data_IF_797307971163
#
_entry.id   IF_797307971163
#
_cell.length_a   1.000
_cell.length_b   1.000
_cell.length_c   1.000
_cell.angle_alpha   90.00
_cell.angle_beta   90.00
_cell.angle_gamma   90.00
#
_symmetry.space_group_name_H-M   'P 1'
#
loop_
_entity.id
_entity.type
_entity.pdbx_description
1 polymer ?
#
# COMPACT_ATOMS: atom_id res chain seq x y z
N UNK A 1 -7.49 -7.21 -5.57
CA UNK A 1 -5.85 -7.80 -6.08
C UNK A 1 -6.34 -8.29 -7.09
N UNK A 2 -7.30 -9.43 -6.71
CA UNK A 2 -6.99 -10.78 -7.97
C UNK A 2 -7.28 -10.35 -9.20
N UNK A 3 -8.49 -9.42 -9.88
CA UNK A 3 -8.62 -9.02 -10.68
C UNK A 3 -7.35 -8.66 -11.64
N UNK A 4 -6.24 -7.49 -10.77
CA UNK A 4 -5.17 -7.08 -11.39
C UNK A 4 -4.34 -8.40 -12.12
N UNK A 5 -4.36 -9.28 -11.13
CA UNK A 5 -3.12 -10.19 -11.15
C UNK A 5 -4.03 -11.20 -12.68
N UNK A 6 -5.28 -11.48 -12.91
CA UNK A 6 -5.57 -12.05 -14.23
C UNK A 6 -5.11 -11.44 -15.14
N UNK A 7 -5.57 -9.43 -15.28
CA UNK A 7 -4.95 -9.44 -16.38
C UNK A 7 -3.23 -9.38 -16.73
N UNK A 8 -2.55 -9.74 -15.23
CA UNK A 8 -1.18 -9.74 -15.46
C UNK A 8 -0.98 -10.74 -16.37
N UNK A 9 -1.54 -12.12 -15.91
CA UNK A 9 -1.50 -13.74 -15.84
C UNK A 9 -1.51 -13.44 -17.93
N UNK A 10 -3.18 -12.89 -18.18
CA UNK A 10 -3.39 -12.60 -19.39
C UNK A 10 -1.94 -12.32 -20.24
N UNK A 11 -1.65 -11.35 -20.04
CA UNK A 11 -1.16 -10.07 -20.91
C UNK A 11 0.40 -10.50 -20.86
N UNK A 12 1.15 -11.12 -19.45
CA UNK A 12 2.51 -12.11 -19.35
C UNK A 12 2.62 -13.47 -19.22
N UNK A 13 2.03 -14.06 -19.61
CA UNK A 13 1.77 -15.39 -19.27
C UNK A 13 3.12 -15.96 -18.68
N UNK A 14 3.88 -15.73 -19.14
CA UNK A 14 5.77 -16.35 -18.91
C UNK A 14 5.94 -15.60 -17.59
N UNK A 15 5.49 -14.66 -16.98
CA UNK A 15 5.71 -14.32 -15.66
C UNK A 15 7.55 -13.35 -15.82
N UNK A 16 7.57 -12.86 -16.76
CA UNK A 16 8.67 -12.14 -17.47
C UNK A 16 9.16 -10.82 -15.85
N UNK A 17 7.61 -10.74 -15.81
CA UNK A 17 8.17 -9.40 -14.72
C UNK A 17 8.24 -7.94 -15.21
N UNK A 18 7.70 -8.21 -16.90
CA UNK A 18 7.52 -7.03 -17.11
C UNK A 18 6.24 -6.22 -16.97
N UNK A 19 5.16 -6.88 -15.96
CA UNK A 19 3.81 -6.33 -15.96
C UNK A 19 3.88 -6.94 -14.30
N UNK A 20 3.28 -6.13 -13.72
CA UNK A 20 2.82 -6.64 -12.27
C UNK A 20 1.60 -5.69 -11.36
N UNK A 21 1.81 -6.04 -10.20
CA UNK A 21 0.76 -5.07 -9.27
C UNK A 21 1.60 -3.55 -8.09
N UNK A 22 1.01 -2.77 -8.10
CA UNK A 22 1.35 -2.07 -7.05
C UNK A 22 0.28 -2.21 -5.96
N UNK A 23 0.81 -2.80 -5.14
CA UNK A 23 -0.19 -3.14 -3.23
C UNK A 23 0.09 -1.74 -2.84
N UNK A 24 -0.80 -0.91 -3.34
CA UNK A 24 -1.41 0.22 -2.22
C UNK A 24 -2.53 -0.29 -1.07
N UNK A 25 -2.05 0.05 -0.16
CA UNK A 25 -2.91 -0.41 1.18
C UNK A 25 -4.53 0.00 1.02
N UNK A 26 -4.29 1.47 0.96
CA UNK A 26 -5.27 2.16 0.78
C UNK A 26 -7.03 1.44 0.07
N UNK A 27 -6.10 0.65 -1.42
CA UNK A 27 -7.12 -0.03 -2.50
C UNK A 27 -7.44 -1.22 -1.82
N UNK A 28 -6.99 -1.63 -0.78
CA UNK A 28 -6.84 -3.55 -1.07
C UNK A 28 -6.76 -4.25 0.48
N UNK A 29 -6.86 -2.89 1.80
CA UNK A 29 -7.19 -3.61 3.09
C UNK A 29 -7.95 -4.07 3.53
N UNK A 30 -9.01 -4.05 2.79
CA UNK A 30 -10.50 -4.66 3.30
C UNK A 30 -10.91 -5.93 2.70
N UNK A 31 -9.98 -6.17 1.38
CA UNK A 31 -9.98 -7.50 0.56
C UNK A 31 -9.78 -9.06 1.21
N UNK A 32 -10.49 -9.81 1.94
CA UNK A 32 -10.74 -11.00 2.45
C UNK A 32 -9.52 -11.94 1.84
N UNK A 33 -9.12 -11.38 0.40
CA UNK A 33 -8.46 -12.78 -0.71
C UNK A 33 -6.80 -12.01 -0.76
N UNK A 34 -6.57 -11.14 0.08
CA UNK A 34 -6.02 -9.66 0.55
C UNK A 34 -4.32 -10.79 0.01
N UNK A 35 -3.92 -11.86 1.40
CA UNK A 35 -2.86 -12.69 1.52
C UNK A 35 -2.87 -13.51 1.06
N UNK A 36 -3.43 -14.37 0.36
CA UNK A 36 -4.05 -14.96 -0.87
C UNK A 36 -3.16 -15.02 -2.43
N UNK A 37 -3.66 -13.20 -2.46
CA UNK A 37 -3.37 -12.64 -3.61
C UNK A 37 -1.97 -12.11 -3.08
N UNK A 38 -2.02 -11.83 -2.93
CA UNK A 38 0.10 -11.14 -2.43
C UNK A 38 0.92 -12.77 -2.36
N UNK A 39 0.35 -13.96 -1.99
CA UNK A 39 1.22 -14.91 -2.22
C UNK A 39 1.05 -15.29 -3.61
N UNK A 40 -0.13 -15.26 -4.44
CA UNK A 40 -0.06 -15.74 -6.07
C UNK A 40 0.86 -14.73 -7.05
N UNK A 41 0.84 -13.01 -6.60
CA UNK A 41 1.21 -12.40 -6.81
C UNK A 41 3.13 -12.80 -6.90
N UNK A 42 3.63 -13.24 -5.98
CA UNK A 42 4.95 -13.32 -5.69
C UNK A 42 6.05 -12.43 -5.81
N UNK A 43 6.79 -12.77 -6.08
CA UNK A 43 8.32 -11.48 -6.35
C UNK A 43 8.50 -11.30 -7.92
N UNK A 44 7.46 -12.12 -8.55
CA UNK A 44 7.21 -11.54 -10.20
C UNK A 44 6.33 -10.72 -10.41
N UNK A 45 5.27 -10.60 -9.82
CA UNK A 45 4.32 -9.61 -10.00
C UNK A 45 4.06 -8.54 -8.72
N UNK A 46 4.86 -8.78 -7.51
CA UNK A 46 5.23 -7.36 -6.51
C UNK A 46 6.11 -6.16 -7.44
N UNK A 47 5.75 -5.28 -7.51
CA UNK A 47 6.24 -3.83 -8.36
C UNK A 47 6.31 -2.92 -7.34
N UNK A 48 5.46 -2.98 -6.13
CA UNK A 48 5.26 -1.49 -5.76
C UNK A 48 4.83 -1.70 -4.51
N UNK A 49 4.62 -1.03 -3.29
CA UNK A 49 4.18 -1.02 -2.00
C UNK A 49 4.06 0.21 -1.74
N UNK A 50 2.53 0.85 -1.71
CA UNK A 50 2.27 1.70 -1.07
C UNK A 50 1.84 2.01 0.17
N UNK A 51 2.01 2.79 1.12
CA UNK A 51 1.66 3.03 2.44
C UNK A 51 0.81 4.04 2.96
N UNK A 52 -0.32 4.24 3.28
CA UNK A 52 -1.57 5.24 3.71
C UNK A 52 -2.19 4.50 5.21
N UNK A 53 -2.69 4.98 5.01
CA UNK A 53 -4.04 4.87 6.41
C UNK A 53 -5.64 5.15 6.05
N UNK A 54 -6.69 4.51 6.72
CA UNK A 54 -7.71 4.02 6.37
C UNK A 54 -8.24 4.98 7.85
N UNK A 55 -9.29 6.36 7.75
CA UNK A 55 -9.48 7.02 8.58
C UNK A 55 -10.78 6.57 9.26
N UNK A 56 -10.99 6.29 9.98
CA UNK A 56 -12.29 6.30 10.69
C UNK A 56 -13.24 7.66 11.55
N UNK A 57 -13.89 8.04 11.32
CA UNK A 57 -14.63 8.00 9.91
C UNK A 57 -13.98 8.57 8.53
N UNK A 58 -13.94 8.10 7.36
CA UNK A 58 -13.42 8.76 6.12
C UNK A 58 -14.16 9.57 5.66
N UNK A 59 -13.75 10.78 5.44
CA UNK A 59 -14.98 12.17 5.11
C UNK A 59 -14.96 12.12 3.71
N UNK A 60 -13.90 11.99 2.68
CA UNK A 60 -13.58 12.11 1.54
C UNK A 60 -12.93 10.53 0.80
N UNK A 61 -13.54 10.04 -0.27
CA UNK A 61 -12.85 8.75 -0.86
C UNK A 61 -11.49 9.08 -1.43
N UNK A 62 -11.26 9.95 -2.08
CA UNK A 62 -9.71 10.25 -2.74
C UNK A 62 -8.63 11.28 -1.89
N UNK A 63 -9.81 12.36 -1.20
CA UNK A 63 -8.65 13.12 -0.38
C UNK A 63 -8.54 13.07 1.26
N UNK A 64 -8.99 12.08 1.86
CA UNK A 64 -8.95 12.18 3.29
C UNK A 64 -7.88 10.49 3.39
N UNK A 65 -7.26 10.20 2.94
CA UNK A 65 -5.95 9.38 3.33
C UNK A 65 -5.33 9.92 4.62
N UNK A 66 -5.25 8.73 5.75
CA UNK A 66 -4.38 8.60 6.78
C UNK A 66 -2.89 8.71 6.77
N UNK A 67 -2.45 9.57 7.69
CA UNK A 67 -0.85 8.90 7.84
C UNK A 67 -0.91 7.79 8.65
N UNK A 68 0.13 6.90 8.02
CA UNK A 68 0.30 5.75 8.62
C UNK A 68 0.26 5.37 10.12
N UNK A 69 -0.25 4.75 10.98
CA UNK A 69 -1.05 4.85 11.99
C UNK A 69 -2.30 5.35 12.76
N UNK A 70 -2.55 6.43 11.89
CA UNK A 70 -3.66 7.35 12.48
C UNK A 70 -5.23 6.56 11.82
N UNK A 71 -5.30 5.50 11.34
CA UNK A 71 -6.22 4.63 11.13
C UNK A 71 -6.21 3.05 11.43
N UNK A 72 -7.00 2.56 10.49
CA UNK A 72 -7.42 1.08 11.29
C UNK A 72 -7.00 -0.19 10.17
N UNK A 73 -5.89 0.43 9.17
CA UNK A 73 -4.99 -0.64 8.22
C UNK A 73 -4.11 -0.91 9.06
N UNK A 74 -4.00 -2.55 9.05
CA UNK A 74 -2.88 -3.43 9.65
C UNK A 74 -1.69 -3.16 8.44
N UNK A 75 -1.12 -2.15 8.67
CA UNK A 75 -0.18 -1.97 7.99
C UNK A 75 1.21 -3.47 7.93
N UNK A 76 1.82 -3.54 9.31
CA UNK A 76 2.63 -4.51 9.71
C UNK A 76 2.56 -5.59 9.68
N UNK A 77 1.20 -6.32 9.32
CA UNK A 77 0.67 -7.63 8.73
C UNK A 77 0.66 -7.57 7.30
N UNK A 78 0.19 -6.81 6.39
CA UNK A 78 0.02 -6.25 5.08
C UNK A 78 2.04 -6.09 4.50
N UNK A 79 2.40 -5.84 5.16
CA UNK A 79 4.00 -5.86 5.08
C UNK A 79 4.68 -6.84 4.76
N UNK A 80 4.60 -7.69 6.00
CA UNK A 80 4.94 -8.91 6.34
C UNK A 80 4.42 -9.89 5.32
N UNK A 81 3.14 -9.38 4.73
CA UNK A 81 2.88 -9.95 3.54
C UNK A 81 3.61 -10.29 2.23
N UNK A 82 4.07 -9.46 1.82
CA UNK A 82 4.67 -8.74 1.34
C UNK A 82 5.93 -9.04 0.82
N UNK A 83 7.07 -8.94 2.08
CA UNK A 83 8.05 -9.22 2.22
C UNK A 83 8.57 -10.74 1.92
N UNK A 84 7.42 -11.45 2.79
CA UNK A 84 7.65 -12.76 3.12
C UNK A 84 7.54 -13.45 1.24
N UNK A 85 6.96 -12.66 0.00
CA UNK A 85 7.02 -12.90 -1.01
C UNK A 85 8.41 -12.80 -1.73
N UNK A 86 9.59 -11.77 -1.19
CA UNK A 86 10.60 -11.68 -1.38
C UNK A 86 10.68 -10.22 -2.24
N UNK A 87 9.74 -9.39 -1.84
CA UNK A 87 9.78 -7.99 -2.46
C UNK A 87 10.81 -7.20 -1.52
N UNK A 88 11.91 -6.29 -2.28
CA UNK A 88 12.45 -5.47 -1.39
C UNK A 88 12.69 -4.22 -2.02
N UNK A 89 11.60 -3.67 -2.21
CA UNK A 89 11.71 -2.29 -2.83
C UNK A 89 11.09 -1.69 -1.67
N UNK A 90 11.08 -0.16 -1.74
CA UNK A 90 10.56 0.74 -0.76
C UNK A 90 9.03 0.79 -0.62
N UNK A 91 8.70 1.12 0.94
CA UNK A 91 7.15 1.57 1.20
C UNK A 91 7.68 3.05 0.82
N UNK A 92 6.22 3.25 -0.26
CA UNK A 92 6.01 4.44 -1.21
C UNK A 92 5.05 4.88 0.20
N UNK A 93 4.84 6.39 0.76
CA UNK A 93 4.02 7.30 1.00
C UNK A 93 2.97 7.50 0.40
N UNK A 94 2.25 7.25 0.17
CA UNK A 94 1.08 8.10 -0.72
C UNK A 94 0.25 8.60 0.15
N UNK A 95 -0.18 10.06 0.37
CA UNK A 95 -1.36 10.57 0.94
C UNK A 95 -1.97 11.53 0.10
N UNK A 96 -2.93 11.54 0.25
CA UNK A 96 -3.85 12.55 -0.36
C UNK A 96 -4.56 13.45 0.99
N UNK A 97 -5.10 14.46 0.90
CA UNK A 97 -5.49 14.94 2.55
C UNK A 97 -5.57 16.28 2.89
N UNK A 98 -6.13 17.10 1.81
CA UNK A 98 -6.88 18.34 1.46
C UNK A 98 -7.11 18.81 2.78
N UNK A 99 -8.03 18.25 3.94
CA UNK A 99 -8.35 18.89 4.83
C UNK A 99 -7.41 18.66 6.47
N UNK A 100 -6.05 18.08 6.11
CA UNK A 100 -5.31 18.14 7.31
C UNK A 100 -3.89 17.97 6.51
N UNK A 101 -2.84 17.40 5.55
CA UNK A 101 -1.91 16.93 5.55
C UNK A 101 -1.04 18.12 4.48
N UNK A 102 -1.99 18.50 3.61
CA UNK A 102 -1.50 19.47 2.86
C UNK A 102 -1.89 20.90 3.13
N UNK A 103 -2.31 21.22 4.62
CA UNK A 103 -2.45 22.04 4.96
C UNK A 103 -1.54 22.39 5.80
N UNK A 104 -0.52 21.51 6.27
CA UNK A 104 0.41 21.78 7.19
C UNK A 104 1.75 21.99 6.53
N UNK A 105 3.17 22.57 7.63
CA UNK A 105 4.10 22.74 6.44
C UNK A 105 4.68 21.31 5.96
N UNK A 106 5.43 21.29 4.84
CA UNK A 106 5.81 20.24 4.14
C UNK A 106 7.17 19.60 4.98
N UNK A 107 7.97 19.93 5.69
CA UNK A 107 9.15 19.84 6.84
C UNK A 107 8.03 18.99 7.69
N UNK A 108 7.12 19.34 8.12
CA UNK A 108 6.46 18.46 9.36
C UNK A 108 5.56 17.06 8.37
N UNK A 109 5.08 17.28 7.69
CA UNK A 109 4.48 16.20 6.77
C UNK A 109 5.83 15.00 7.11
N UNK A 110 6.99 15.20 5.76
CA UNK A 110 8.26 14.68 5.85
C UNK A 110 8.35 13.83 6.85
N UNK A 111 8.52 15.10 8.28
CA UNK A 111 9.19 14.24 9.66
C UNK A 111 8.09 13.25 10.17
N UNK A 112 6.64 13.22 10.26
CA UNK A 112 5.95 12.40 10.03
C UNK A 112 5.86 11.58 9.63
N UNK A 113 5.82 10.78 8.00
CA UNK A 113 6.23 10.11 7.28
C UNK A 113 7.17 9.18 7.58
N UNK A 114 8.45 10.22 7.59
CA UNK A 114 10.06 9.13 8.92
C UNK A 114 9.32 8.54 10.09
N UNK A 115 8.87 9.30 10.69
CA UNK A 115 8.72 8.57 12.14
C UNK A 115 7.62 7.70 12.12
N UNK A 116 6.52 7.51 11.33
CA UNK A 116 5.57 6.53 11.43
C UNK A 116 6.35 5.37 10.73
N UNK A 117 7.24 5.29 9.68
CA UNK A 117 7.58 4.38 8.97
C UNK A 117 8.29 3.98 9.78
N UNK A 118 9.11 4.39 10.44
CA UNK A 118 9.91 3.62 11.73
C UNK A 118 9.80 3.09 12.70
N UNK A 119 8.41 3.58 13.39
CA UNK A 119 7.49 3.03 14.50
C UNK A 119 7.55 1.83 13.67
N UNK A 120 7.61 0.21 14.02
CA UNK A 120 6.89 -0.62 13.85
C UNK A 120 5.21 -0.63 14.07
N UNK A 121 4.62 0.04 13.49
CA UNK A 121 3.25 0.24 13.02
C UNK A 121 3.22 0.00 11.72
#
# INVERSE_FOLDING_TARGET
>A
MEQALDICDELDPQHTGAIGVAVDVYHVWWDPKLQAQIERAGKSRLLAFHVCDWLTPTSDLLNDRGMMGDGVIDIPRIRGWVEAQGFAGYSEVEIFSTGNWWQRDMADTLDACIARHTSNV
#
